data_IF_112024542753
#
_entry.id   IF_112024542753
#
_cell.length_a   1.000
_cell.length_b   1.000
_cell.length_c   1.000
_cell.angle_alpha   90.00
_cell.angle_beta   90.00
_cell.angle_gamma   90.00
#
_symmetry.space_group_name_H-M   'P 1'
#
loop_
_entity.id
_entity.type
_entity.pdbx_description
1 polymer ?
#
# COMPACT_ATOMS: atom_id res chain seq x y z
N UNK A 1 4.79 -7.68 1.95
CA UNK A 1 3.79 -7.12 1.08
C UNK A 1 2.58 -7.12 1.50
N UNK A 2 1.88 -7.69 1.18
CA UNK A 2 0.14 -8.21 1.25
C UNK A 2 0.04 -6.91 2.35
N UNK A 3 0.31 -7.19 3.56
CA UNK A 3 0.02 -6.62 5.14
C UNK A 3 0.30 -5.26 4.79
N UNK A 4 1.42 -5.05 4.37
CA UNK A 4 1.71 -3.12 4.44
C UNK A 4 1.41 -2.68 3.38
N UNK A 5 0.93 -3.32 2.46
CA UNK A 5 0.32 -2.63 0.96
C UNK A 5 -0.82 -3.02 0.74
N UNK A 6 -1.49 -3.39 1.14
CA UNK A 6 -2.97 -3.94 0.69
C UNK A 6 -3.65 -3.25 -0.70
N UNK A 7 -3.56 -2.21 -0.81
CA UNK A 7 -4.12 -1.27 -1.69
C UNK A 7 -3.21 -1.92 -3.01
N UNK A 8 -1.95 -2.07 -3.01
CA UNK A 8 -1.08 -2.10 -3.96
C UNK A 8 -0.80 -3.30 -4.52
N UNK A 9 -0.52 -4.28 -3.36
CA UNK A 9 -0.79 -5.93 -3.73
C UNK A 9 -1.10 -6.41 -4.70
N UNK A 10 -2.35 -5.80 -5.39
CA UNK A 10 -2.61 -6.54 -6.53
C UNK A 10 -2.19 -5.85 -8.00
N UNK A 11 -0.65 -5.17 -7.88
CA UNK A 11 -0.54 -4.54 -8.76
C UNK A 11 1.02 -5.43 -8.90
N UNK A 12 0.95 -6.38 -9.71
CA UNK A 12 2.39 -7.33 -9.78
C UNK A 12 3.72 -6.25 -10.28
N UNK A 13 3.38 -5.32 -10.81
CA UNK A 13 4.16 -4.50 -11.53
C UNK A 13 5.24 -3.67 -10.44
N UNK A 14 4.51 -3.76 -9.81
CA UNK A 14 4.59 -2.38 -8.30
C UNK A 14 5.64 -3.57 -7.72
N UNK A 15 5.49 -5.15 -7.38
CA UNK A 15 6.07 -5.81 -6.58
C UNK A 15 8.09 -5.44 -6.14
N UNK A 16 8.06 -5.48 -7.10
CA UNK A 16 9.75 -4.68 -7.09
C UNK A 16 10.06 -3.56 -6.54
N UNK A 17 9.34 -2.58 -6.46
CA UNK A 17 9.82 -1.29 -6.09
C UNK A 17 9.20 -1.56 -4.38
N UNK A 18 7.40 -2.04 -3.81
CA UNK A 18 7.51 -2.36 -2.84
C UNK A 18 7.82 -3.01 -1.88
N UNK A 19 8.95 -4.02 -2.54
CA UNK A 19 10.12 -4.86 -1.82
C UNK A 19 11.31 -4.11 -1.19
N UNK A 20 11.72 -3.14 -2.10
CA UNK A 20 12.48 -2.13 -1.48
C UNK A 20 12.16 -1.18 -0.29
N UNK A 21 11.08 -0.46 -0.80
CA UNK A 21 10.37 0.39 0.03
C UNK A 21 9.77 -0.98 1.66
N UNK A 22 9.90 -1.51 1.39
CA UNK A 22 9.35 -2.58 2.75
C UNK A 22 10.94 -2.35 3.59
N UNK A 23 11.62 -3.20 2.42
CA UNK A 23 13.07 -3.30 3.33
C UNK A 23 13.70 -2.06 3.61
N UNK A 24 13.66 -0.35 2.85
CA UNK A 24 13.91 0.65 3.56
C UNK A 24 12.83 0.82 5.11
N UNK A 25 11.56 0.42 5.10
CA UNK A 25 10.76 1.06 6.35
C UNK A 25 11.71 0.24 7.21
N UNK A 26 11.79 -1.39 7.15
CA UNK A 26 12.21 -2.15 8.50
C UNK A 26 13.75 -1.62 8.61
N UNK A 27 14.90 -1.36 7.99
CA UNK A 27 16.18 -0.69 8.09
C UNK A 27 15.63 0.45 8.80
N UNK A 28 14.99 1.40 8.67
CA UNK A 28 14.96 2.53 9.32
C UNK A 28 14.03 2.57 10.41
N UNK A 29 13.58 1.29 10.65
CA UNK A 29 12.80 0.88 11.48
C UNK A 29 12.87 1.31 13.55
N UNK A 30 13.79 1.22 14.02
CA UNK A 30 14.40 1.90 15.12
C UNK A 30 14.80 3.66 15.39
N UNK A 31 15.37 3.95 13.91
CA UNK A 31 15.08 5.34 14.15
C UNK A 31 14.03 6.14 13.61
N UNK A 32 12.80 5.42 13.03
CA UNK A 32 11.67 6.02 12.29
C UNK A 32 10.96 6.16 14.11
N UNK A 33 10.71 5.15 14.74
CA UNK A 33 10.21 4.73 16.16
C UNK A 33 10.93 5.97 17.17
N UNK A 34 12.52 6.40 17.02
CA UNK A 34 12.74 7.27 17.94
C UNK A 34 12.96 8.70 17.54
N UNK A 35 12.38 8.77 16.55
CA UNK A 35 12.49 10.70 15.88
C UNK A 35 10.99 10.89 15.46
N UNK A 36 9.96 9.92 15.13
CA UNK A 36 8.50 10.19 15.16
C UNK A 36 7.74 10.14 16.57
N UNK A 37 6.79 11.33 16.85
CA UNK A 37 5.53 11.41 17.55
C UNK A 37 5.04 10.23 18.21
N UNK A 38 5.06 9.50 19.18
CA UNK A 38 4.46 8.15 19.53
C UNK A 38 2.60 8.07 18.39
N UNK A 39 2.01 9.68 18.26
CA UNK A 39 1.17 9.77 17.80
C UNK A 39 0.79 9.70 16.12
N UNK A 40 1.97 9.51 15.78
CA UNK A 40 2.18 9.69 14.43
C UNK A 40 2.01 8.64 13.68
N UNK A 41 0.71 8.90 12.53
CA UNK A 41 -0.10 7.67 11.90
C UNK A 41 1.05 6.36 11.21
N UNK A 42 2.21 6.48 10.82
CA UNK A 42 3.18 5.34 10.75
C UNK A 42 3.46 4.42 11.49
N UNK A 43 3.44 5.04 12.85
CA UNK A 43 3.65 3.56 13.78
C UNK A 43 2.17 3.01 13.88
N UNK A 44 1.19 3.35 13.66
CA UNK A 44 0.10 2.71 13.99
C UNK A 44 -0.34 2.10 12.69
N UNK A 45 0.64 1.84 11.83
CA UNK A 45 0.68 0.58 10.41
C UNK A 45 1.33 -0.65 10.87
N UNK A 46 0.62 -2.13 10.30
CA UNK A 46 1.09 -2.92 10.98
C UNK A 46 2.72 -3.33 10.90
N UNK A 47 3.55 -2.82 10.04
CA UNK A 47 5.07 -2.96 10.23
C UNK A 47 5.51 -2.41 11.31
N UNK A 48 5.05 -1.49 12.02
CA UNK A 48 5.18 -0.89 13.21
C UNK A 48 4.83 -1.60 14.54
N UNK A 49 3.30 -1.65 14.10
CA UNK A 49 3.09 -2.60 15.16
C UNK A 49 3.19 -3.85 15.85
N UNK A 50 3.32 -4.65 15.21
CA UNK A 50 3.87 -6.21 15.26
C UNK A 50 5.06 -6.50 15.06
N UNK A 51 6.10 -6.73 16.64
CA UNK A 51 7.21 -6.79 16.95
C UNK A 51 7.65 -8.01 16.01
N UNK A 52 7.02 -9.15 15.67
CA UNK A 52 7.15 -10.43 15.09
C UNK A 52 7.03 -10.13 13.95
N UNK A 53 6.73 -9.48 13.16
CA UNK A 53 6.77 -8.91 11.22
C UNK A 53 8.40 -8.84 11.70
N UNK A 54 8.33 -7.33 12.19
CA UNK A 54 9.46 -6.76 12.14
C UNK A 54 10.97 -7.90 12.45
N UNK A 55 11.21 -8.42 13.34
CA UNK A 55 12.02 -9.49 14.11
C UNK A 55 12.12 -10.28 12.97
N UNK A 56 11.31 -11.00 11.71
CA UNK A 56 11.43 -11.79 10.97
C UNK A 56 11.72 -11.41 9.48
N UNK A 57 11.74 -9.94 9.24
CA UNK A 57 11.84 -9.24 8.33
C UNK A 57 13.13 -8.88 8.53
N UNK A 58 13.93 -8.33 9.81
CA UNK A 58 15.31 -7.96 10.01
C UNK A 58 16.32 -8.52 9.17
N UNK A 59 16.52 -9.91 9.26
CA UNK A 59 17.24 -11.12 9.09
C UNK A 59 17.56 -10.71 7.33
N UNK A 60 15.99 -10.52 6.73
CA UNK A 60 16.02 -10.38 5.19
C UNK A 60 16.63 -9.00 4.80
N UNK A 61 16.85 -8.04 5.09
CA UNK A 61 17.02 -6.48 4.70
C UNK A 61 18.80 -6.35 5.02
N UNK A 62 19.39 -6.87 3.74
CA UNK A 62 20.70 -6.67 3.61
C UNK A 62 21.33 -4.71 2.57
N UNK A 63 21.80 -4.20 3.95
CA UNK A 63 22.28 -3.30 3.34
C UNK A 63 23.33 -3.09 2.54
N UNK A 64 23.73 -2.28 1.63
CA UNK A 64 24.49 -1.73 0.47
C UNK A 64 25.98 -2.02 0.52
N UNK A 65 26.39 -1.95 1.76
CA UNK A 65 27.68 -2.32 2.43
C UNK A 65 27.92 -4.17 2.23
N UNK A 66 26.29 -4.68 2.63
CA UNK A 66 26.86 -6.44 3.09
C UNK A 66 26.45 -7.21 2.03
N UNK A 67 25.91 -6.38 1.18
CA UNK A 67 25.33 -7.12 -0.26
C UNK A 67 26.34 -7.59 -1.46
N UNK A 68 26.34 -8.60 -1.35
CA UNK A 68 27.51 -9.16 -2.49
C UNK A 68 26.98 -8.94 -4.14
N UNK A 69 25.75 -8.78 -3.84
CA UNK A 69 25.51 -8.30 -5.73
C UNK A 69 24.97 -6.74 -5.32
N UNK A 70 24.88 -5.97 -4.60
CA UNK A 70 24.77 -4.56 -5.16
C UNK A 70 26.13 -3.93 -3.60
N UNK A 71 26.80 -3.05 -4.20
CA UNK A 71 27.81 -2.39 -3.48
C UNK A 71 27.63 -0.81 -4.06
N UNK A 72 27.41 -0.02 -2.64
CA UNK A 72 26.99 1.42 -2.65
C UNK A 72 28.49 1.74 -3.48
N UNK A 73 28.62 2.47 -4.35
CA UNK A 73 30.04 2.71 -5.30
C UNK A 73 30.01 4.09 -4.63
N UNK A 74 29.24 4.89 -3.97
CA UNK A 74 29.69 6.32 -3.70
C UNK A 74 29.23 7.22 -4.57
N UNK A 75 29.19 6.45 -5.94
CA UNK A 75 28.55 7.86 -6.95
C UNK A 75 27.27 7.70 -7.10
N UNK A 76 26.94 9.29 -7.69
CA UNK A 76 25.76 9.73 -7.18
C UNK A 76 24.80 9.24 -8.37
N UNK A 77 23.92 8.38 -8.24
CA UNK A 77 22.78 8.26 -9.33
C UNK A 77 22.82 9.03 -11.24
N UNK A 78 23.10 10.48 -10.96
CA UNK A 78 23.01 11.22 -12.39
C UNK A 78 23.97 10.97 -12.90
N UNK A 79 25.31 10.35 -12.75
CA UNK A 79 26.64 9.97 -13.71
C UNK A 79 25.78 8.93 -13.79
N UNK A 80 25.88 8.21 -13.32
CA UNK A 80 25.56 6.29 -14.26
C UNK A 80 24.09 7.00 -15.12
N UNK A 81 23.57 7.98 -14.77
CA UNK A 81 22.09 8.24 -15.65
C UNK A 81 23.10 8.71 -17.02
N UNK A 82 23.72 9.59 -16.73
CA UNK A 82 24.46 10.09 -17.61
C UNK A 82 25.43 9.44 -18.69
N UNK A 83 26.23 8.39 -18.20
CA UNK A 83 27.06 7.60 -18.71
C UNK A 83 25.86 6.45 -19.67
N UNK A 84 25.00 6.44 -19.04
CA UNK A 84 23.79 5.48 -19.71
C UNK A 84 23.07 6.59 -21.12
N UNK A 85 22.43 7.62 -21.18
CA UNK A 85 22.72 8.26 -22.15
C UNK A 85 23.16 8.42 -23.23
N UNK A 86 24.64 8.76 -22.89
CA UNK A 86 26.32 8.90 -23.79
C UNK A 86 26.11 7.48 -24.23
N UNK A 87 26.38 6.31 -24.03
CA UNK A 87 25.93 5.02 -24.04
C UNK A 87 24.82 5.22 -25.16
N UNK A 88 22.93 5.07 -24.73
CA UNK A 88 22.21 5.42 -25.79
C UNK A 88 22.50 6.25 -27.13
N UNK A 89 23.36 7.53 -26.71
CA UNK A 89 23.90 8.39 -27.71
C UNK A 89 24.55 8.01 -29.13
N UNK A 90 25.71 6.69 -28.75
CA UNK A 90 26.59 6.56 -29.51
C UNK A 90 25.69 5.34 -29.98
N UNK A 91 25.01 4.41 -29.03
CA UNK A 91 23.99 3.07 -29.93
C UNK A 91 22.93 3.83 -31.26
N UNK A 92 22.50 4.85 -30.75
CA UNK A 92 21.39 5.48 -31.97
C UNK A 92 22.19 5.95 -32.87
N UNK A 93 22.94 6.38 -33.13
CA UNK A 93 24.11 7.33 -34.22
C UNK A 93 24.47 5.86 -34.91
N UNK A 94 24.85 4.72 -34.51
CA UNK A 94 25.49 3.35 -34.56
C UNK A 94 23.87 2.79 -35.96
N UNK A 95 23.06 2.67 -35.25
CA UNK A 95 21.85 2.07 -36.02
C UNK A 95 22.23 2.06 -37.67
N UNK A 96 21.90 3.46 -38.27
CA UNK A 96 21.86 3.56 -39.90
C UNK A 96 22.80 3.00 -40.14
N UNK A 97 24.10 2.69 -39.99
CA UNK A 97 25.42 2.27 -40.03
C UNK A 97 25.18 0.33 -40.23
N UNK A 98 24.55 -0.02 -38.76
CA UNK A 98 24.38 -1.02 -38.59
C UNK A 98 23.49 -2.04 -39.53
N UNK A 99 22.26 -0.79 -40.14
CA UNK A 99 20.78 -1.23 -40.91
C UNK A 99 21.74 -1.31 -42.59
N UNK A 100 22.16 -0.09 -43.09
CA UNK A 100 22.71 -0.11 -44.11
C UNK A 100 23.65 -1.50 -44.45
N UNK A 101 24.61 -1.86 -43.43
CA UNK A 101 25.61 -3.04 -43.18
C UNK A 101 25.03 -4.48 -43.90
N UNK A 102 23.83 -4.42 -42.83
CA UNK A 102 22.78 -5.46 -43.01
C UNK A 102 22.21 -5.89 -44.36
N UNK A 103 21.38 -4.16 -44.90
CA UNK A 103 21.16 -4.11 -46.21
C UNK A 103 21.93 -4.85 -47.23
N UNK A 104 23.18 -4.19 -46.90
CA UNK A 104 24.09 -4.16 -48.26
C UNK A 104 24.64 -6.00 -47.83
N UNK A 105 24.83 -6.37 -46.92
CA UNK A 105 24.97 -7.91 -46.68
C UNK A 105 23.88 -8.76 -47.14
N UNK A 106 22.50 -8.57 -47.04
CA UNK A 106 21.66 -9.36 -47.38
C UNK A 106 21.59 -9.34 -49.20
N UNK A 107 21.92 -8.17 -49.57
CA UNK A 107 21.78 -8.01 -51.41
C UNK A 107 22.86 -8.56 -51.73
N UNK A 108 24.11 -8.74 -51.10
CA UNK A 108 25.48 -8.86 -51.26
C UNK A 108 25.28 -11.13 -51.34
N UNK A 109 24.73 -10.70 -50.12
CA UNK A 109 24.54 -12.52 -50.28
C UNK A 109 23.60 -13.35 -50.77
N UNK A 110 22.44 -12.31 -51.11
CA UNK A 110 21.34 -13.39 -52.22
C UNK A 110 21.65 -13.15 -53.63
N UNK A 111 22.56 -12.15 -53.99
CA UNK A 111 22.88 -11.80 -55.96
C UNK A 111 21.71 -10.88 -55.95
N UNK A 112 21.52 -10.24 -56.76
CA UNK A 112 21.24 -9.16 -57.56
C UNK A 112 20.52 -9.55 -59.08
N UNK A 113 20.65 -11.37 -58.95
CA UNK A 113 20.56 -11.73 -60.28
C UNK A 113 19.04 -12.22 -60.68
N UNK A 114 18.09 -11.93 -60.08
CA UNK A 114 17.10 -12.84 -59.80
C UNK A 114 16.08 -11.84 -59.49
N UNK A 115 15.96 -10.71 -60.15
CA UNK A 115 14.48 -9.98 -60.99
C UNK A 115 13.54 -9.45 -60.01
N UNK A 116 13.03 -10.43 -58.83
CA UNK A 116 11.88 -10.11 -57.71
C UNK A 116 12.05 -10.12 -56.67
N UNK A 117 11.89 -8.99 -55.93
CA UNK A 117 11.85 -8.70 -54.54
C UNK A 117 10.48 -7.70 -54.44
N UNK A 118 9.58 -8.58 -53.46
CA UNK A 118 8.18 -8.52 -53.39
C UNK A 118 8.25 -7.74 -52.10
N UNK A 119 7.65 -6.66 -51.60
CA UNK A 119 7.43 -5.86 -50.18
C UNK A 119 7.57 -6.40 -49.03
N UNK A 120 6.55 -7.66 -49.25
CA UNK A 120 6.55 -8.90 -47.88
C UNK A 120 7.82 -9.57 -47.79
N UNK A 121 8.23 -9.71 -48.48
CA UNK A 121 9.86 -9.92 -48.09
C UNK A 121 10.97 -8.93 -46.83
N UNK A 122 10.48 -7.92 -47.21
CA UNK A 122 11.13 -6.58 -46.84
C UNK A 122 10.67 -6.59 -45.66
N UNK A 123 9.19 -6.44 -45.26
CA UNK A 123 8.37 -6.75 -44.05
C UNK A 123 8.96 -7.65 -43.07
N UNK A 124 8.80 -8.84 -43.80
CA UNK A 124 9.25 -10.02 -42.92
C UNK A 124 10.39 -10.24 -41.84
N UNK A 125 11.45 -9.45 -42.96
CA UNK A 125 12.90 -9.31 -42.93
C UNK A 125 13.17 -8.28 -41.79
N UNK A 126 12.77 -7.50 -42.01
CA UNK A 126 12.90 -6.15 -41.15
C UNK A 126 12.12 -6.32 -39.48
N UNK A 127 10.77 -6.82 -39.42
CA UNK A 127 10.40 -7.73 -38.24
C UNK A 127 11.12 -8.60 -37.68
N UNK A 128 12.09 -9.56 -38.52
CA UNK A 128 13.00 -10.68 -37.89
C UNK A 128 14.17 -10.24 -36.57
N UNK A 129 14.67 -8.93 -37.17
CA UNK A 129 16.18 -8.42 -37.05
C UNK A 129 15.63 -7.42 -36.11
N UNK A 130 13.99 -6.75 -35.70
CA UNK A 130 14.09 -6.48 -34.48
C UNK A 130 13.19 -7.18 -33.19
N UNK A 131 12.95 -8.64 -33.48
CA UNK A 131 12.40 -9.52 -32.65
C UNK A 131 13.81 -10.48 -32.20
N UNK A 132 15.03 -10.37 -32.97
CA UNK A 132 15.80 -10.61 -32.00
C UNK A 132 17.01 -9.90 -31.00
N UNK A 133 16.64 -8.35 -31.34
CA UNK A 133 17.32 -7.42 -30.45
C UNK A 133 16.49 -7.06 -29.04
N UNK A 134 14.62 -7.74 -29.23
CA UNK A 134 14.11 -7.39 -28.09
C UNK A 134 14.02 -8.95 -27.13
N UNK A 135 14.53 -9.56 -27.61
CA UNK A 135 14.64 -11.27 -27.01
C UNK A 135 16.37 -11.12 -25.98
N UNK A 136 17.36 -10.25 -26.53
CA UNK A 136 18.24 -10.04 -25.19
C UNK A 136 18.12 -9.59 -24.01
N UNK A 137 16.38 -8.66 -23.39
CA UNK A 137 16.25 -8.07 -22.80
C UNK A 137 15.43 -8.70 -21.51
N UNK A 138 15.42 -9.75 -21.11
CA UNK A 138 14.34 -10.23 -19.80
C UNK A 138 15.34 -11.19 -19.12
N UNK A 139 15.22 -10.78 -17.41
CA UNK A 139 15.65 -11.99 -16.62
C UNK A 139 14.49 -12.89 -15.96
N UNK A 140 14.71 -13.55 -15.71
CA UNK A 140 13.30 -14.71 -15.13
C UNK A 140 13.76 -14.52 -13.47
N UNK A 141 12.80 -15.38 -13.04
CA UNK A 141 12.37 -15.32 -11.51
C UNK A 141 11.53 -15.97 -11.35
N UNK A 142 11.78 -17.21 -9.99
CA UNK A 142 10.59 -18.16 -9.68
C UNK A 142 10.50 -17.84 -8.36
N UNK A 143 9.72 -18.81 -7.83
CA UNK A 143 8.47 -18.39 -6.89
C UNK A 143 9.16 -19.18 -5.11
N UNK A 144 9.10 -18.62 -3.97
CA UNK A 144 9.21 -19.21 -3.02
C UNK A 144 7.90 -18.89 -1.79
N UNK A 145 7.63 -19.92 -1.29
CA UNK A 145 6.38 -20.15 -0.58
C UNK A 145 6.46 -19.56 0.85
N UNK A 146 5.14 -19.22 1.72
CA UNK A 146 5.24 -18.70 2.92
C UNK A 146 4.73 -19.50 4.39
N UNK A 147 5.31 -19.25 4.85
CA UNK A 147 4.79 -19.89 6.40
C UNK A 147 3.83 -18.83 7.61
N UNK A 148 3.11 -19.87 8.21
CA UNK A 148 1.62 -19.48 8.91
C UNK A 148 2.50 -18.74 10.67
N UNK A 149 2.04 -17.62 11.10
CA UNK A 149 1.99 -17.22 12.82
C UNK A 149 1.12 -17.11 13.06
N UNK A 150 1.26 -17.41 14.19
CA UNK A 150 -0.06 -17.73 15.10
C UNK A 150 0.17 -16.52 16.20
N UNK A 151 -1.22 -16.20 17.01
CA UNK A 151 -1.38 -14.88 17.78
C UNK A 151 -0.88 -15.03 19.66
N UNK A 152 -0.31 -14.17 19.83
CA UNK A 152 -0.08 -14.01 21.19
C UNK A 152 -0.91 -12.66 21.93
N UNK A 153 -1.36 -12.48 22.52
CA UNK A 153 -2.67 -11.75 22.62
C UNK A 153 -2.53 -11.42 24.48
N UNK A 154 -1.30 -10.44 24.90
CA UNK A 154 -1.43 -9.74 26.07
C UNK A 154 -1.48 -8.40 26.01
N UNK A 155 -2.93 -7.88 26.64
CA UNK A 155 -3.46 -6.25 26.20
C UNK A 155 -2.33 -5.77 27.96
N UNK A 156 -2.18 -4.20 27.69
CA UNK A 156 -1.69 -3.63 28.63
C UNK A 156 -3.00 -3.11 29.58
N UNK A 157 -3.37 -2.91 31.16
CA UNK A 157 -3.89 -2.54 32.09
C UNK A 157 -2.92 -1.06 32.37
N UNK A 158 -4.04 0.00 32.66
CA UNK A 158 -3.27 1.70 33.01
C UNK A 158 -4.04 1.42 34.19
N UNK A 159 -3.41 2.91 34.61
CA UNK A 159 -4.27 3.33 36.15
C UNK A 159 -4.46 4.89 35.79
N UNK A 160 -5.43 5.23 35.17
CA UNK A 160 -5.62 7.00 35.64
C UNK A 160 -7.25 7.04 36.57
N UNK A 161 -7.29 8.41 37.08
CA UNK A 161 -8.24 8.81 37.57
C UNK A 161 -8.95 8.02 38.95
N UNK A 162 -7.43 7.48 39.53
CA UNK A 162 -7.90 6.05 40.66
C UNK A 162 -8.87 4.77 40.38
N UNK A 163 -8.67 4.49 38.94
CA UNK A 163 -9.34 3.46 38.11
C UNK A 163 -8.41 2.60 37.65
N UNK A 164 -8.71 1.24 36.99
CA UNK A 164 -8.38 0.57 35.99
C UNK A 164 -8.79 0.84 34.57
N UNK A 165 -7.97 1.09 33.78
CA UNK A 165 -8.44 1.18 32.04
C UNK A 165 -7.41 0.57 31.09
N UNK A 166 -8.54 0.58 30.04
CA UNK A 166 -7.93 -0.50 28.76
C UNK A 166 -7.42 0.11 27.84
N UNK A 167 -7.11 1.59 27.88
CA UNK A 167 -6.53 2.99 27.33
C UNK A 167 -5.50 4.08 27.95
N UNK A 168 -4.77 4.04 27.73
CA UNK A 168 -3.61 5.22 28.33
C UNK A 168 -4.78 7.02 28.35
N UNK A 169 -4.40 7.48 29.42
CA UNK A 169 -5.57 8.38 29.57
C UNK A 169 -5.66 9.50 28.59
N UNK A 170 -4.35 9.99 27.86
CA UNK A 170 -4.27 10.40 26.11
C UNK A 170 -4.80 10.02 25.61
N UNK A 171 -5.33 8.58 25.38
CA UNK A 171 -5.34 8.10 24.20
C UNK A 171 -6.33 8.72 23.12
N UNK A 172 -6.03 8.99 21.92
CA UNK A 172 -6.81 9.40 20.80
C UNK A 172 -6.80 8.78 19.36
N UNK A 173 -8.11 8.06 18.89
CA UNK A 173 -7.93 7.84 18.02
C UNK A 173 -7.21 8.17 16.83
N UNK A 174 -6.69 7.77 15.68
CA UNK A 174 -5.67 7.62 15.30
C UNK A 174 -6.56 8.26 13.57
N UNK A 175 -6.28 9.13 12.79
CA UNK A 175 -6.72 9.68 11.90
C UNK A 175 -6.19 8.63 10.71
N UNK A 176 -7.19 7.61 10.17
CA UNK A 176 -6.97 6.39 9.41
C UNK A 176 -7.86 6.16 8.35
N UNK A 177 -7.01 5.42 7.03
CA UNK A 177 -8.57 5.25 6.39
C UNK A 177 -8.93 3.84 7.14
N UNK A 178 -10.16 3.46 5.92
CA UNK A 178 -10.77 2.18 6.20
C UNK A 178 -10.13 1.43 6.62
N UNK A 179 -9.63 0.71 5.40
CA UNK A 179 -8.30 -0.41 5.70
C UNK A 179 -7.95 -0.69 6.87
N UNK A 180 -6.79 -0.06 7.48
CA UNK A 180 -6.23 0.38 8.48
C UNK A 180 -7.20 0.21 10.06
N UNK A 181 -8.13 0.95 9.67
CA UNK A 181 -9.27 1.26 10.76
C UNK A 181 -10.16 -0.44 10.77
N UNK A 182 -10.56 -0.83 9.65
CA UNK A 182 -10.80 -2.64 9.95
C UNK A 182 -9.73 -3.43 10.66
N UNK A 183 -8.83 -3.52 10.32
CA UNK A 183 -7.53 -4.44 11.19
C UNK A 183 -7.75 -3.51 13.01
N UNK A 184 -7.20 -2.19 13.01
CA UNK A 184 -7.29 -1.41 14.13
C UNK A 184 -8.78 -2.30 15.33
N UNK A 185 -9.92 -2.40 14.47
CA UNK A 185 -11.54 -2.55 15.17
C UNK A 185 -10.68 -4.43 15.26
N UNK A 186 -10.56 -5.34 14.67
CA UNK A 186 -10.62 -6.20 14.84
C UNK A 186 -9.01 -7.21 15.77
N UNK A 187 -8.06 -6.39 15.56
CA UNK A 187 -6.99 -7.00 16.84
C UNK A 187 -5.97 -5.51 16.98
N UNK A 188 -6.89 -4.20 17.04
CA UNK A 188 -6.33 -3.67 17.88
C UNK A 188 -4.72 -3.37 17.84
N UNK A 189 -3.92 -2.51 18.59
CA UNK A 189 -2.77 -2.20 18.50
C UNK A 189 -1.80 -2.96 19.30
N UNK A 190 -1.26 -4.58 18.75
CA UNK A 190 -0.34 -4.76 20.01
C UNK A 190 1.02 -4.40 20.29
N UNK A 191 1.89 -3.21 19.35
CA UNK A 191 2.98 -2.71 19.84
C UNK A 191 2.57 -2.00 20.85
N UNK A 192 0.95 -0.58 20.44
CA UNK A 192 0.79 -0.11 22.00
C UNK A 192 0.27 -0.69 22.92
N UNK A 193 -0.04 -2.03 22.78
CA UNK A 193 -0.75 -2.95 23.49
C UNK A 193 -1.99 -2.05 23.82
N UNK A 194 -2.65 -1.97 22.77
CA UNK A 194 -4.08 -1.39 22.55
C UNK A 194 -4.83 -2.80 22.20
N UNK A 195 -5.95 -2.82 23.28
CA UNK A 195 -7.13 -3.51 22.89
C UNK A 195 -7.46 -3.84 21.30
N UNK A 196 -7.98 -4.48 20.98
CA UNK A 196 -9.12 -4.26 19.82
C UNK A 196 -10.00 -3.33 19.46
N UNK A 197 -10.63 -2.01 18.98
CA UNK A 197 -11.09 -1.15 19.24
C UNK A 197 -12.63 -1.81 19.13
N UNK A 198 -13.00 -2.61 18.97
CA UNK A 198 -14.49 -3.13 19.33
C UNK A 198 -14.65 -3.40 20.77
N UNK A 199 -13.46 -3.51 21.52
CA UNK A 199 -13.49 -3.97 22.98
C UNK A 199 -13.64 -2.47 23.62
N UNK A 200 -13.14 -1.73 23.20
CA UNK A 200 -13.25 -0.33 23.87
C UNK A 200 -14.16 0.25 24.35
N UNK A 201 -14.33 0.68 25.95
CA UNK A 201 -15.49 1.20 26.54
C UNK A 201 -15.29 2.56 26.55
N UNK A 202 -16.69 3.55 26.62
CA UNK A 202 -16.45 4.88 26.95
C UNK A 202 -15.70 5.24 28.31
N UNK A 203 -15.93 4.53 28.92
CA UNK A 203 -15.28 4.50 30.59
C UNK A 203 -14.10 4.72 30.47
N UNK A 204 -12.80 4.39 29.02
CA UNK A 204 -11.69 3.97 29.21
C UNK A 204 -11.34 5.30 28.27
N UNK A 205 -12.30 6.20 27.87
CA UNK A 205 -11.91 7.29 26.96
C UNK A 205 -11.89 8.68 28.16
N UNK A 206 -10.90 9.45 28.62
CA UNK A 206 -10.91 10.40 29.38
C UNK A 206 -11.28 11.60 28.16
N UNK A 207 -11.02 11.55 27.61
CA UNK A 207 -11.38 12.78 26.19
C UNK A 207 -12.34 13.14 25.68
N UNK A 208 -13.51 14.06 26.07
CA UNK A 208 -14.70 14.13 25.24
C UNK A 208 -14.73 14.29 23.38
N UNK A 209 -13.59 14.62 23.29
CA UNK A 209 -13.59 14.67 21.50
C UNK A 209 -13.47 13.02 20.80
N UNK A 210 -13.04 12.02 22.23
CA UNK A 210 -12.59 10.63 21.85
C UNK A 210 -13.88 9.71 22.16
N UNK A 211 -14.64 9.83 22.75
CA UNK A 211 -16.20 9.53 22.85
C UNK A 211 -16.71 9.80 21.30
N UNK A 212 -16.62 10.97 20.43
CA UNK A 212 -17.37 11.19 19.48
C UNK A 212 -16.45 10.50 18.23
N UNK A 213 -15.43 10.73 18.11
CA UNK A 213 -14.77 9.47 17.54
C UNK A 213 -14.83 7.94 17.45
N UNK A 214 -14.64 7.79 18.42
CA UNK A 214 -15.67 5.97 18.70
C UNK A 214 -16.80 6.08 18.29
N UNK A 215 -17.74 7.18 18.56
CA UNK A 215 -18.80 6.26 17.71
C UNK A 215 -19.14 6.73 16.44
N UNK A 216 -18.15 7.42 15.82
CA UNK A 216 -18.12 7.33 14.20
C UNK A 216 -17.81 6.30 13.36
N UNK A 217 -16.31 5.76 14.58
CA UNK A 217 -15.45 4.26 14.68
C UNK A 217 -16.89 3.44 14.36
N UNK A 218 -17.56 3.40 15.57
CA UNK A 218 -18.45 2.18 15.91
C UNK A 218 -19.41 1.93 15.02
N UNK A 219 -20.11 3.62 14.36
CA UNK A 219 -21.17 3.55 13.22
C UNK A 219 -20.91 3.05 11.89
N UNK A 220 -19.40 3.14 11.63
CA UNK A 220 -18.71 2.81 9.80
C UNK A 220 -18.90 1.19 10.27
N UNK A 221 -17.82 0.59 11.07
CA UNK A 221 -17.42 -0.52 11.36
C UNK A 221 -18.50 -1.31 11.31
N UNK A 222 -19.59 -0.99 12.22
CA UNK A 222 -21.38 -1.76 12.12
C UNK A 222 -21.52 -2.31 11.02
N UNK A 223 -21.98 -1.14 10.35
CA UNK A 223 -22.26 -0.49 8.39
C UNK A 223 -21.98 -1.64 7.84
N UNK A 224 -20.37 -1.96 7.61
CA UNK A 224 -19.39 -2.25 6.99
C UNK A 224 -19.61 -4.00 7.13
N UNK A 225 -19.44 -4.53 8.81
CA UNK A 225 -20.18 -5.83 9.07
C UNK A 225 -20.95 -6.44 8.93
N UNK A 226 -22.35 -5.55 8.33
CA UNK A 226 -23.53 -5.52 8.09
C UNK A 226 -23.52 -6.33 6.56
N UNK A 227 -22.85 -5.22 6.12
CA UNK A 227 -22.47 -5.67 4.75
C UNK A 227 -22.04 -6.78 3.94
N UNK A 228 -20.86 -6.90 4.53
CA UNK A 228 -19.34 -8.18 4.81
C UNK A 228 -20.18 -9.91 4.89
N UNK A 229 -21.47 -9.33 6.15
CA UNK A 229 -22.26 -10.61 6.80
C UNK A 229 -23.60 -10.88 5.70
N UNK A 230 -23.56 -9.73 4.93
CA UNK A 230 -25.45 -9.56 4.14
C UNK A 230 -24.25 -10.53 3.00
N UNK A 231 -23.04 -10.58 2.27
CA UNK A 231 -22.42 -11.38 1.28
C UNK A 231 -22.20 -12.84 2.10
N UNK A 232 -21.57 -12.82 2.75
CA UNK A 232 -21.21 -13.71 3.01
C UNK A 232 -21.60 -14.91 3.79
N UNK A 233 -22.71 -14.32 4.80
CA UNK A 233 -23.48 -15.51 5.51
C UNK A 233 -22.89 -15.48 6.86
N UNK A 234 -22.04 -14.70 7.27
CA UNK A 234 -21.31 -14.88 8.90
C UNK A 234 -20.30 -13.89 8.90
N UNK A 235 -20.21 -13.27 10.43
CA UNK A 235 -19.16 -11.83 10.42
C UNK A 235 -18.18 -12.09 10.14
N UNK A 236 -17.23 -11.28 10.09
CA UNK A 236 -15.41 -11.81 10.27
C UNK A 236 -15.13 -12.14 11.28
N UNK A 237 -14.23 -13.37 11.59
CA UNK A 237 -13.58 -13.77 12.88
C UNK A 237 -13.09 -13.20 13.80
N UNK A 238 -13.26 -13.16 15.50
CA UNK A 238 -12.57 -12.51 16.10
C UNK A 238 -11.55 -12.45 16.37
N UNK A 239 -10.97 -13.88 15.73
CA UNK A 239 -9.40 -14.03 16.30
C UNK A 239 -9.03 -14.11 14.49
N UNK A 240 -9.30 -13.97 13.03
CA UNK A 240 -9.22 -13.93 11.50
C UNK A 240 -7.50 -13.73 11.82
N UNK A 241 -6.70 -13.89 11.35
CA UNK A 241 -5.59 -13.57 10.70
C UNK A 241 -5.28 -12.21 10.31
N UNK A 242 -4.53 -11.25 10.20
CA UNK A 242 -4.35 -9.52 8.97
C UNK A 242 -4.57 -9.72 7.73
N UNK A 243 -4.29 -11.42 7.20
CA UNK A 243 -4.42 -11.68 5.85
C UNK A 243 -6.12 -12.22 5.85
N UNK A 244 -6.29 -12.55 6.28
CA UNK A 244 -8.02 -12.67 6.29
C UNK A 244 -8.68 -11.61 6.55
N UNK A 245 -8.58 -10.81 7.44
CA UNK A 245 -9.02 -9.78 7.74
C UNK A 245 -9.01 -8.61 6.38
N UNK A 246 -7.58 -8.47 5.59
CA UNK A 246 -7.81 -7.62 4.48
C UNK A 246 -8.43 -8.48 3.24
N UNK A 247 -9.09 -9.42 3.59
CA UNK A 247 -9.57 -10.06 2.22
C UNK A 247 -11.23 -9.79 2.16
N UNK A 248 -11.50 -9.84 3.88
CA UNK A 248 -12.90 -9.37 4.51
C UNK A 248 -13.09 -8.30 4.25
N UNK A 249 -11.70 -6.99 4.16
CA UNK A 249 -11.98 -5.61 3.72
C UNK A 249 -13.00 -5.45 2.60
N UNK A 250 -12.16 -6.45 1.55
CA UNK A 250 -12.10 -6.49 0.11
C UNK A 250 -13.81 -6.05 -0.32
N UNK A 251 -14.51 -7.02 0.85
CA UNK A 251 -15.74 -7.48 0.23
C UNK A 251 -16.79 -6.03 1.38
N UNK A 252 -16.35 -5.91 2.27
CA UNK A 252 -17.06 -4.92 3.38
C UNK A 252 -16.60 -3.66 2.72
N UNK A 253 -15.85 -3.13 1.90
CA UNK A 253 -15.48 -1.95 1.54
C UNK A 253 -16.89 -1.92 0.26
N UNK A 254 -17.11 -3.00 -0.31
CA UNK A 254 -18.51 -3.02 -1.27
C UNK A 254 -19.19 -1.89 -0.66
N UNK A 255 -19.66 -2.45 0.54
CA UNK A 255 -20.63 -0.74 1.28
C UNK A 255 -20.71 0.90 0.65
N UNK A 256 -19.37 1.00 0.24
CA UNK A 256 -19.01 2.19 -0.48
C UNK A 256 -19.24 2.70 -2.13
N UNK A 257 -19.63 1.43 -2.97
CA UNK A 257 -19.86 1.19 -4.21
C UNK A 257 -20.75 2.37 -4.63
N UNK A 258 -21.72 2.90 -4.07
CA UNK A 258 -22.64 3.47 -4.65
C UNK A 258 -22.26 5.62 -4.40
N UNK A 259 -21.43 5.67 -3.31
CA UNK A 259 -20.82 7.03 -3.61
C UNK A 259 -19.04 7.26 -3.74
N UNK A 260 -18.24 5.71 -4.48
CA UNK A 260 -17.07 5.74 -5.01
C UNK A 260 -16.71 7.13 -6.15
N UNK A 261 -18.25 7.08 -6.93
CA UNK A 261 -17.93 7.60 -8.70
C UNK A 261 -17.66 9.58 -8.32
N UNK A 262 -18.08 10.24 -7.26
CA UNK A 262 -17.89 11.40 -7.50
C UNK A 262 -18.07 12.59 -6.16
N UNK A 263 -17.35 13.33 -5.71
CA UNK A 263 -17.09 14.24 -4.69
C UNK A 263 -18.50 14.81 -5.07
N UNK A 264 -19.13 16.04 -4.05
CA UNK A 264 -20.08 17.08 -4.68
C UNK A 264 -19.23 17.78 -5.44
N UNK A 265 -17.85 17.84 -5.84
CA UNK A 265 -17.00 19.01 -6.74
C UNK A 265 -16.75 17.97 -7.95
N UNK A 266 -17.08 17.27 -8.48
CA UNK A 266 -16.60 16.04 -9.73
C UNK A 266 -15.61 15.64 -9.90
N UNK A 267 -14.89 15.76 -8.60
CA UNK A 267 -13.66 14.98 -8.74
C UNK A 267 -13.57 13.30 -7.95
N UNK A 268 -12.73 12.76 -9.23
CA UNK A 268 -12.76 11.39 -8.48
C UNK A 268 -12.17 11.16 -6.97
N UNK A 269 -12.75 9.92 -6.11
CA UNK A 269 -12.05 9.54 -4.83
C UNK A 269 -11.45 8.53 -5.16
N UNK A 270 -10.01 8.99 -4.01
CA UNK A 270 -9.38 7.64 -4.14
C UNK A 270 -9.74 6.69 -3.38
N UNK A 271 -10.11 5.76 -3.83
CA UNK A 271 -10.97 4.71 -3.16
C UNK A 271 -10.06 4.24 -1.87
N UNK A 272 -9.29 3.77 -1.79
CA UNK A 272 -8.28 3.15 -0.64
C UNK A 272 -7.82 4.38 0.41
N UNK A 273 -8.56 5.56 0.43
CA UNK A 273 -7.77 6.79 1.43
C UNK A 273 -8.71 7.59 2.23
N UNK A 274 -10.09 6.68 1.97
CA UNK A 274 -11.36 6.97 2.46
C UNK A 274 -10.95 7.29 4.13
N UNK A 275 -10.83 8.70 4.91
CA UNK A 275 -10.97 8.71 6.34
C UNK A 275 -12.14 7.90 7.71
N UNK A 276 -12.42 7.32 8.10
CA UNK A 276 -13.18 6.89 8.87
C UNK A 276 -14.46 7.91 9.35
N UNK A 277 -14.46 9.16 9.39
CA UNK A 277 -15.24 10.26 9.83
C UNK A 277 -15.86 10.87 8.48
N UNK A 278 -14.81 10.43 7.49
CA UNK A 278 -15.54 10.82 6.21
C UNK A 278 -16.15 9.77 5.56
N UNK A 279 -16.25 8.92 5.78
CA UNK A 279 -16.77 7.27 5.47
C UNK A 279 -18.08 7.45 6.17
N UNK A 280 -18.11 7.53 7.62
CA UNK A 280 -19.39 7.65 8.57
C UNK A 280 -20.30 8.84 7.61
N UNK A 281 -19.77 9.70 7.61
CA UNK A 281 -20.74 11.28 7.03
C UNK A 281 -21.43 10.82 5.44
N UNK A 282 -20.59 9.97 4.77
CA UNK A 282 -20.95 9.84 3.44
C UNK A 282 -22.19 8.74 4.05
N UNK A 283 -21.57 7.45 4.36
CA UNK A 283 -22.81 6.52 4.77
C UNK A 283 -24.12 7.00 5.17
N UNK A 284 -24.28 7.83 6.11
CA UNK A 284 -24.68 9.13 6.57
C UNK A 284 -25.85 9.24 5.93
N UNK A 285 -25.12 10.36 4.80
CA UNK A 285 -25.96 10.64 3.53
C UNK A 285 -26.81 9.88 3.37
N UNK A 286 -25.89 8.72 2.66
CA UNK A 286 -26.85 7.81 1.78
C UNK A 286 -28.26 7.07 2.32
N UNK A 287 -28.12 7.15 3.98
CA UNK A 287 -29.12 7.24 4.69
C UNK A 287 -31.06 8.26 4.31
N UNK A 288 -31.39 7.60 4.29
CA UNK A 288 -33.04 8.08 4.00
C UNK A 288 -33.39 8.84 6.02
N UNK A 289 -32.93 9.77 6.11
CA UNK A 289 -32.82 10.51 7.63
C UNK A 289 -34.61 10.50 8.03
N UNK A 290 -35.10 10.02 8.86
CA UNK A 290 -36.44 10.14 9.44
C UNK A 290 -36.29 11.49 10.07
N UNK A 291 -35.17 11.93 10.86
CA UNK A 291 -35.04 13.56 11.02
C UNK A 291 -33.95 14.12 10.70
N UNK A 292 -34.39 15.00 9.69
CA UNK A 292 -33.22 15.95 8.91
C UNK A 292 -32.59 16.92 10.04
N UNK A 293 -31.53 17.07 10.71
CA UNK A 293 -30.84 17.58 11.00
C UNK A 293 -30.23 18.73 10.24
N UNK A 294 -30.51 19.94 9.75
CA UNK A 294 -29.39 21.00 9.20
C UNK A 294 -27.94 21.22 9.26
N UNK A 295 -27.29 21.28 8.28
CA UNK A 295 -25.75 20.90 8.39
C UNK A 295 -25.11 22.14 9.41
N UNK A 296 -24.63 21.86 10.00
CA UNK A 296 -24.12 23.65 10.63
C UNK A 296 -22.23 23.27 10.30
N UNK A 297 -21.77 24.18 9.08
CA UNK A 297 -20.53 24.49 9.11
C UNK A 297 -19.77 24.67 9.92
N UNK A 298 -18.75 23.86 10.52
CA UNK A 298 -17.51 24.04 11.49
C UNK A 298 -17.23 25.92 10.92
N UNK A 299 -16.91 26.21 12.32
CA UNK A 299 -16.28 27.50 12.50
C UNK A 299 -14.97 27.17 13.30
N UNK A 300 -14.02 26.74 12.27
CA UNK A 300 -12.32 27.04 12.47
C UNK A 300 -11.75 28.19 13.17
N UNK A 301 -12.08 27.87 14.40
CA UNK A 301 -11.09 29.32 15.16
C UNK A 301 -10.28 29.51 14.73
N UNK A 302 -9.43 30.41 14.29
CA UNK A 302 -7.91 30.53 13.84
C UNK A 302 -7.71 30.76 15.68
N UNK A 303 -6.24 29.76 15.09
CA UNK A 303 -5.30 30.09 15.93
C UNK A 303 -4.36 30.85 15.70
N UNK A 304 -4.70 32.04 17.39
CA UNK A 304 -3.98 33.17 17.25
C UNK A 304 -2.47 32.79 17.58
N UNK A 305 -1.49 33.13 17.08
CA UNK A 305 -0.09 33.06 17.32
C UNK A 305 0.01 33.52 18.78
#
# INVERSE_FOLDING_TARGET
MAIVFPSLFGQIQLHGVLRLVLASLVHHHDFLVGQLPVQHPLLSTPLFVSTDLVSTLRPLVFSGTESTLLFASGIPPHVELLRQLDRNEKSIQSIPSVVLNGVRQIVDERGLAAGNITQGFFESTLSQAIATALQRVRPDVPPTTAPTDDVDSNSAVFSWGGLFHMLPEDFKFPSVDLATAWNLWWRGNPAQKIIPFRKICTRDLSLPSEHKEYYEWKFIMEKMIAYYTAKQGSPPSPTASALELSASFAVANGLLDPIRTSTSTKRSRRDGQLRVSTAARLVRQMQPTTHPRPFRKRNKRAVET
#
